data_IF_852537832071
#
_entry.id   IF_852537832071
#
_cell.length_a   1.000
_cell.length_b   1.000
_cell.length_c   1.000
_cell.angle_alpha   90.00
_cell.angle_beta   90.00
_cell.angle_gamma   90.00
#
_symmetry.space_group_name_H-M   'P 1'
#
loop_
_entity.id
_entity.type
_entity.pdbx_description
1 polymer ?
#
# COMPACT_ATOMS: atom_id res chain seq x y z
N UNK A 1 -21.81 5.28 -1.52
CA UNK A 1 -21.24 4.26 -2.30
C UNK A 1 -20.00 3.73 -0.87
N UNK A 2 -19.56 2.62 -0.23
CA UNK A 2 -18.31 2.20 -0.05
C UNK A 2 -17.01 1.97 -0.59
N UNK A 3 -16.08 2.42 -0.19
CA UNK A 3 -15.04 1.78 -0.81
C UNK A 3 -13.89 1.25 0.31
N UNK A 4 -13.40 0.03 0.86
CA UNK A 4 -12.25 -1.12 1.25
C UNK A 4 -11.12 0.24 0.38
N UNK A 5 -10.19 0.16 1.41
CA UNK A 5 -8.97 1.27 0.56
C UNK A 5 -8.06 0.46 0.99
N UNK A 6 -8.12 -0.58 1.62
CA UNK A 6 -6.97 -1.91 2.23
C UNK A 6 -7.66 -3.12 1.93
N UNK A 7 -7.21 -3.95 1.26
CA UNK A 7 -7.30 -5.04 1.59
C UNK A 7 -6.61 -6.08 0.42
N UNK A 8 -6.49 -7.41 0.63
CA UNK A 8 -5.69 -8.13 -0.34
C UNK A 8 -6.24 -9.34 -1.20
N UNK A 9 -5.58 -10.24 -1.90
CA UNK A 9 -6.42 -11.05 -2.89
C UNK A 9 -4.66 -11.27 -3.47
N UNK A 10 -5.23 -13.17 -2.67
CA UNK A 10 -3.78 -14.07 -3.21
C UNK A 10 -4.42 -15.13 -4.07
N UNK A 11 -3.22 -15.44 -4.62
CA UNK A 11 -3.67 -16.39 -5.48
C UNK A 11 -3.34 -17.96 -4.96
N UNK A 12 -2.31 -17.66 -3.49
CA UNK A 12 -1.72 -18.96 -2.77
C UNK A 12 -1.89 -18.25 -0.89
N UNK A 13 -2.15 -18.46 -0.18
CA UNK A 13 -2.61 -17.79 1.06
C UNK A 13 -1.31 -17.95 1.68
N UNK A 14 -0.54 -16.49 2.20
CA UNK A 14 0.24 -15.85 2.35
C UNK A 14 1.00 -16.58 3.81
N UNK A 15 0.15 -16.88 5.18
CA UNK A 15 0.01 -16.24 6.30
C UNK A 15 0.24 -17.81 6.92
N UNK A 16 0.87 -17.90 8.15
CA UNK A 16 1.18 -18.88 8.65
C UNK A 16 0.12 -18.65 10.54
N UNK A 17 -0.55 -19.12 11.13
CA UNK A 17 -0.32 -20.93 10.90
C UNK A 17 -1.70 -20.48 9.53
N UNK A 18 -1.83 -21.64 8.94
CA UNK A 18 -2.94 -21.60 7.23
C UNK A 18 -3.83 -21.93 7.81
N UNK A 19 -4.74 -21.38 7.19
CA UNK A 19 -6.74 -21.69 7.48
C UNK A 19 -7.10 -22.71 7.30
N UNK A 20 -7.97 -23.14 7.56
CA UNK A 20 -8.94 -24.34 6.90
C UNK A 20 -8.51 -24.57 5.63
N UNK A 21 -9.64 -23.38 5.09
CA UNK A 21 -9.80 -23.12 3.96
C UNK A 21 -9.01 -21.87 3.07
N UNK A 22 -7.42 -22.25 2.84
CA UNK A 22 -6.15 -21.85 2.83
C UNK A 22 -6.38 -21.76 1.08
N UNK A 23 -7.07 -22.77 0.31
CA UNK A 23 -7.30 -22.66 -1.08
C UNK A 23 -8.01 -22.17 -1.87
N UNK A 24 -8.58 -21.17 -0.18
CA UNK A 24 -9.89 -19.88 -1.39
C UNK A 24 -9.77 -19.24 -0.33
N UNK A 25 -9.69 -19.11 0.66
CA UNK A 25 -9.86 -18.14 1.40
C UNK A 25 -8.62 -16.52 1.45
N UNK A 26 -7.68 -16.89 0.47
CA UNK A 26 -7.25 -15.58 -0.26
C UNK A 26 -7.68 -14.99 -1.78
N UNK A 27 -8.24 -15.84 -2.43
CA UNK A 27 -8.98 -15.70 -3.94
C UNK A 27 -9.70 -14.22 -3.61
N UNK A 28 -9.45 -13.63 -5.53
CA UNK A 28 -10.92 -12.39 -5.12
C UNK A 28 -11.92 -12.58 -5.16
N UNK A 29 -12.60 -14.14 -5.49
CA UNK A 29 -13.69 -14.01 -5.29
C UNK A 29 -14.55 -14.59 -4.13
N UNK A 30 -13.56 -14.82 -2.96
CA UNK A 30 -14.07 -15.07 -1.97
C UNK A 30 -14.29 -13.56 -1.06
N UNK A 31 -13.32 -12.36 -1.73
CA UNK A 31 -13.63 -11.42 -1.35
C UNK A 31 -14.55 -10.83 -1.64
N UNK A 32 -15.17 -10.85 -3.22
CA UNK A 32 -16.70 -10.37 -3.78
C UNK A 32 -17.55 -10.85 -3.23
N UNK A 33 -17.91 -12.46 -2.44
CA UNK A 33 -19.00 -12.59 -1.73
C UNK A 33 -18.90 -12.20 -0.47
N UNK A 34 -17.61 -11.84 0.27
CA UNK A 34 -17.80 -10.85 1.63
C UNK A 34 -18.21 -9.60 1.12
N UNK A 35 -17.47 -8.81 0.01
CA UNK A 35 -18.21 -7.24 -0.51
C UNK A 35 -19.46 -7.27 -0.38
N UNK A 36 -20.38 -8.23 -1.40
CA UNK A 36 -21.44 -8.50 -1.51
C UNK A 36 -22.28 -8.36 -0.28
N UNK A 37 -22.26 -9.32 0.96
CA UNK A 37 -22.84 -9.57 1.88
C UNK A 37 -22.89 -8.23 3.25
N UNK A 38 -21.33 -7.34 2.85
CA UNK A 38 -21.23 -6.68 4.05
C UNK A 38 -21.74 -4.64 2.84
N UNK A 39 -21.99 -5.06 1.57
CA UNK A 39 -22.48 -3.87 1.25
C UNK A 39 -21.87 -2.59 0.76
N UNK A 40 -20.40 -3.46 0.51
CA UNK A 40 -19.21 -2.66 0.16
C UNK A 40 -19.40 -3.15 -1.19
N UNK A 41 -19.13 -1.52 -2.05
CA UNK A 41 -19.11 -1.23 -3.39
C UNK A 41 -17.87 -1.63 -4.04
N UNK A 42 -16.71 -1.13 -3.68
CA UNK A 42 -15.36 -1.63 -4.42
C UNK A 42 -14.34 -1.76 -3.10
N UNK A 43 -13.57 -1.90 -3.40
CA UNK A 43 -12.19 -2.05 -2.15
C UNK A 43 -10.88 -2.49 -3.66
N UNK A 44 -9.82 -1.67 -2.97
CA UNK A 44 -8.50 -1.53 -3.19
C UNK A 44 -7.78 -2.47 -3.02
N UNK A 45 -7.47 -3.60 -3.95
CA UNK A 45 -6.66 -4.96 -3.95
C UNK A 45 -5.03 -4.11 -3.72
N UNK A 46 -4.21 -4.07 -2.71
CA UNK A 46 -2.89 -3.64 -1.73
C UNK A 46 -2.12 -5.17 -2.51
N UNK A 47 -1.63 -4.97 -3.67
CA UNK A 47 -0.49 -5.99 -4.13
C UNK A 47 0.60 -5.93 -2.87
N UNK A 48 0.87 -7.62 -3.13
CA UNK A 48 2.25 -7.57 -2.24
C UNK A 48 3.13 -9.26 -2.54
N UNK A 49 4.19 -8.55 -3.20
CA UNK A 49 4.91 -9.99 -3.77
C UNK A 49 5.69 -10.84 -3.32
N UNK A 50 4.63 -10.98 -1.87
CA UNK A 50 5.51 -12.32 -0.93
C UNK A 50 5.14 -13.81 -1.08
N UNK A 51 6.24 -14.41 -0.30
CA UNK A 51 6.08 -15.68 0.27
C UNK A 51 5.77 -16.32 -1.40
N UNK A 52 4.68 -17.27 -1.75
CA UNK A 52 4.17 -18.18 -2.70
C UNK A 52 3.48 -17.33 -3.70
N UNK A 53 3.86 -16.15 -3.38
CA UNK A 53 2.74 -14.77 -4.49
C UNK A 53 3.61 -13.81 -5.08
N UNK A 54 4.94 -14.30 -5.88
CA UNK A 54 5.46 -13.59 -6.61
C UNK A 54 4.88 -13.04 -7.64
N UNK A 55 3.93 -13.09 -8.55
CA UNK A 55 3.37 -13.35 -9.34
C UNK A 55 2.08 -12.20 -9.25
N UNK A 56 1.75 -11.64 -7.40
CA UNK A 56 0.53 -10.80 -6.95
C UNK A 56 0.14 -9.85 -7.89
N UNK A 57 1.10 -8.97 -8.69
CA UNK A 57 0.80 -7.66 -9.06
C UNK A 57 0.12 -8.71 -10.47
N UNK A 58 0.40 -9.51 -11.54
CA UNK A 58 -0.01 -9.57 -12.18
C UNK A 58 -1.54 -10.71 -12.02
N UNK A 59 -1.60 -11.72 -11.13
CA UNK A 59 -2.85 -12.44 -10.50
C UNK A 59 -3.84 -10.80 -9.83
N UNK A 60 -3.76 -9.97 -9.49
CA UNK A 60 -4.71 -9.01 -8.87
C UNK A 60 -4.73 -7.73 -10.52
N UNK A 61 -3.94 -7.58 -11.14
CA UNK A 61 -4.40 -7.19 -12.90
C UNK A 61 -5.27 -7.79 -13.51
N UNK A 62 -5.64 -9.47 -13.45
CA UNK A 62 -6.14 -9.90 -14.14
C UNK A 62 -7.82 -10.26 -13.57
N UNK A 63 -7.70 -9.89 -12.01
CA UNK A 63 -8.65 -9.91 -11.12
C UNK A 63 -9.40 -8.25 -11.71
N UNK A 64 -8.93 -7.78 -11.81
CA UNK A 64 -9.41 -5.95 -11.51
C UNK A 64 -10.23 -5.81 -13.19
N UNK A 65 -9.32 -6.48 -14.38
CA UNK A 65 -9.94 -6.79 -15.66
C UNK A 65 -11.16 -8.02 -15.50
N UNK A 66 -11.42 -8.41 -14.90
CA UNK A 66 -12.96 -9.66 -14.76
C UNK A 66 -13.87 -8.71 -14.30
N UNK A 67 -13.42 -7.79 -13.13
CA UNK A 67 -13.72 -7.33 -12.04
C UNK A 67 -13.50 -5.52 -11.88
N UNK A 68 -14.19 -4.60 -13.31
CA UNK A 68 -13.30 -3.42 -13.11
C UNK A 68 -13.84 -2.53 -12.27
N UNK A 69 -15.08 -2.56 -12.01
CA UNK A 69 -16.60 -2.05 -11.24
C UNK A 69 -16.43 -2.30 -9.98
N UNK A 70 -15.34 -3.33 -9.56
CA UNK A 70 -15.30 -3.56 -7.98
C UNK A 70 -13.99 -3.43 -7.30
N UNK A 71 -12.97 -3.69 -8.06
CA UNK A 71 -11.53 -3.46 -7.61
C UNK A 71 -10.94 -2.79 -8.18
N UNK A 72 -10.07 -1.93 -7.92
CA UNK A 72 -8.62 -1.50 -7.87
C UNK A 72 -7.48 -2.03 -7.53
N UNK A 73 -6.51 -1.86 -8.40
CA UNK A 73 -5.02 -2.56 -7.75
C UNK A 73 -4.54 -1.15 -7.44
N UNK A 74 -3.66 -1.62 -6.29
CA UNK A 74 -2.05 -0.83 -5.80
C UNK A 74 -0.93 -1.57 -6.31
N UNK A 75 -0.34 -1.87 -7.01
CA UNK A 75 1.01 -2.69 -7.71
C UNK A 75 1.92 -2.49 -6.28
N UNK A 76 2.33 -3.56 -5.75
CA UNK A 76 3.78 -3.54 -5.22
C UNK A 76 4.64 -3.47 -6.28
N UNK A 77 5.56 -2.08 -5.82
CA UNK A 77 6.40 -1.56 -6.42
C UNK A 77 7.70 -1.05 -5.62
N UNK A 78 8.84 -1.70 -5.91
CA UNK A 78 9.87 -1.51 -4.68
C UNK A 78 9.89 -1.98 -3.46
N UNK A 79 9.36 -3.00 -2.92
CA UNK A 79 8.52 -3.00 -1.79
C UNK A 79 10.08 -4.02 -0.94
N UNK A 80 10.09 -3.42 0.81
CA UNK A 80 11.00 -4.58 1.09
C UNK A 80 11.78 -5.55 1.06
N UNK A 81 10.64 -6.53 0.50
CA UNK A 81 11.07 -7.74 0.31
C UNK A 81 11.59 -7.86 -0.98
N UNK A 82 11.66 -7.04 -2.43
CA UNK A 82 12.23 -6.62 -3.54
C UNK A 82 13.35 -6.81 -3.65
N UNK A 83 14.33 -7.49 -4.30
CA UNK A 83 15.75 -7.43 -4.94
C UNK A 83 15.70 -6.00 -5.52
N UNK A 84 15.13 -5.13 -5.35
CA UNK A 84 15.10 -3.82 -6.30
C UNK A 84 15.42 -2.67 -5.38
N UNK A 85 15.26 -3.13 -3.93
CA UNK A 85 14.17 -2.07 -3.14
C UNK A 85 15.43 -1.19 -3.24
N UNK A 86 14.95 -0.15 -2.65
CA UNK A 86 15.65 1.31 -3.09
C UNK A 86 17.30 1.31 -3.96
N UNK A 87 17.14 0.44 -4.57
CA UNK A 87 18.07 0.69 -6.07
C UNK A 87 18.31 1.55 -6.63
N UNK A 88 18.90 1.49 -7.46
CA UNK A 88 19.19 2.58 -8.65
C UNK A 88 18.15 2.70 -9.79
N UNK A 89 17.59 2.97 -10.73
CA UNK A 89 16.04 2.75 -11.44
C UNK A 89 14.82 2.79 -11.01
N UNK A 90 14.57 3.23 -9.34
CA UNK A 90 13.27 2.91 -8.69
C UNK A 90 11.93 3.65 -9.50
N UNK A 91 12.44 5.00 -9.78
CA UNK A 91 11.29 6.38 -10.86
C UNK A 91 10.98 5.41 -11.70
N UNK A 92 12.05 4.53 -13.02
CA UNK A 92 11.46 3.92 -13.95
C UNK A 92 10.73 2.50 -14.20
N UNK A 93 11.13 1.91 -12.82
CA UNK A 93 10.33 0.72 -12.50
C UNK A 93 8.91 1.51 -11.93
N UNK A 94 8.61 2.72 -11.51
CA UNK A 94 7.35 3.16 -11.05
C UNK A 94 6.52 3.11 -12.30
N UNK A 95 7.37 3.59 -13.23
CA UNK A 95 6.86 4.42 -14.57
C UNK A 95 6.25 2.72 -15.54
N UNK A 96 6.93 1.72 -15.19
CA UNK A 96 6.67 0.98 -16.12
C UNK A 96 5.71 0.46 -15.31
N UNK A 97 5.58 0.14 -14.03
CA UNK A 97 3.77 -0.49 -13.03
C UNK A 97 3.09 -0.31 -13.57
N UNK A 98 2.86 1.28 -13.52
CA UNK A 98 2.19 2.32 -13.87
C UNK A 98 1.40 2.01 -15.24
N UNK A 99 2.35 1.87 -15.86
CA UNK A 99 2.18 1.24 -17.72
C UNK A 99 1.28 0.27 -17.78
N UNK A 100 2.17 -0.85 -17.02
CA UNK A 100 1.43 -1.65 -16.85
C UNK A 100 0.18 -2.50 -16.62
N UNK A 101 -0.42 -1.82 -15.34
CA UNK A 101 -1.15 -2.51 -14.50
C UNK A 101 -2.33 -1.30 -14.56
N UNK A 102 -2.02 -0.41 -15.09
CA UNK A 102 -2.96 1.15 -15.83
C UNK A 102 -2.93 1.61 -14.43
N UNK A 103 -2.64 1.88 -13.37
CA UNK A 103 -2.58 1.82 -12.03
C UNK A 103 -3.13 3.48 -12.11
N UNK A 104 -3.88 3.35 -10.61
CA UNK A 104 -4.52 4.55 -9.67
C UNK A 104 -3.73 5.20 -8.24
N UNK A 105 -2.66 3.91 -8.28
CA UNK A 105 -1.80 4.01 -7.23
C UNK A 105 -0.61 2.96 -7.23
N UNK A 106 -0.03 2.82 -6.13
CA UNK A 106 0.46 2.05 -6.12
C UNK A 106 1.25 1.83 -4.30
N UNK A 107 1.65 0.56 -3.62
CA UNK A 107 2.17 0.11 -2.46
C UNK A 107 3.71 0.32 -2.26
N UNK A 108 4.21 0.41 -1.26
CA UNK A 108 5.82 0.84 -1.06
C UNK A 108 5.77 0.19 0.59
N UNK A 109 6.13 -1.33 0.42
CA UNK A 109 6.78 -1.32 2.36
C UNK A 109 8.20 -0.87 2.14
N UNK A 110 8.25 -0.26 3.41
CA UNK A 110 9.90 0.14 3.75
C UNK A 110 10.22 -0.41 5.09
N UNK A 111 11.51 -0.37 4.89
CA UNK A 111 12.29 -0.85 6.23
C UNK A 111 12.71 0.18 6.98
N UNK A 112 14.19 0.35 7.70
CA UNK A 112 14.30 1.64 8.33
C UNK A 112 15.42 2.56 7.84
N UNK A 113 15.33 2.40 6.46
CA UNK A 113 16.08 3.25 5.70
C UNK A 113 15.17 4.52 5.37
N UNK A 114 14.94 5.31 6.24
CA UNK A 114 14.16 6.67 6.50
C UNK A 114 14.82 7.66 5.59
N UNK A 115 16.20 7.91 5.14
CA UNK A 115 17.01 9.06 4.39
C UNK A 115 16.91 8.73 3.18
N UNK A 116 16.02 7.37 2.13
CA UNK A 116 15.85 6.97 1.00
C UNK A 116 14.45 8.15 0.21
N UNK A 117 13.55 8.51 1.17
CA UNK A 117 12.85 9.71 0.63
C UNK A 117 13.12 10.88 0.34
N UNK A 118 14.44 10.89 1.25
CA UNK A 118 15.53 12.83 0.96
C UNK A 118 16.02 12.42 -0.51
N UNK A 119 16.34 11.13 -0.61
CA UNK A 119 17.57 11.08 -1.61
C UNK A 119 17.60 11.35 -3.29
N UNK A 120 18.14 11.39 -4.38
CA UNK A 120 17.76 11.56 -5.47
C UNK A 120 16.96 10.59 -6.04
N UNK A 121 17.17 9.57 -5.77
CA UNK A 121 16.74 8.10 -6.03
C UNK A 121 15.11 8.30 -5.24
N UNK A 122 14.98 8.21 -4.40
CA UNK A 122 13.41 8.68 -3.55
C UNK A 122 12.88 9.77 -4.16
N UNK A 123 13.52 11.17 -4.45
CA UNK A 123 12.58 12.01 -5.27
C UNK A 123 11.90 11.78 -6.59
N UNK A 124 13.14 11.09 -6.67
CA UNK A 124 12.62 11.38 -8.58
C UNK A 124 11.57 9.80 -8.55
N UNK A 125 11.78 9.06 -7.59
CA UNK A 125 10.33 7.77 -7.44
C UNK A 125 9.13 8.81 -7.30
N UNK A 126 9.07 9.52 -6.59
CA UNK A 126 8.21 10.30 -6.13
C UNK A 126 7.55 11.39 -6.89
N UNK A 127 8.56 11.93 -7.32
CA UNK A 127 8.01 12.86 -8.65
C UNK A 127 7.76 12.02 -9.89
N UNK A 128 7.57 10.75 -10.54
CA UNK A 128 7.43 10.13 -11.12
C UNK A 128 5.59 9.66 -10.72
N UNK A 129 5.55 9.37 -9.02
CA UNK A 129 4.44 9.41 -8.67
C UNK A 129 3.29 10.96 -8.34
N UNK A 130 4.00 12.03 -8.84
CA UNK A 130 3.10 12.86 -9.04
C UNK A 130 2.72 13.22 -10.83
N UNK A 131 3.58 13.09 -11.37
CA UNK A 131 3.62 13.60 -13.01
C UNK A 131 2.60 12.41 -13.24
N UNK A 132 2.20 10.81 -12.53
CA UNK A 132 1.25 10.08 -13.40
C UNK A 132 0.08 9.86 -12.53
N UNK A 133 0.16 11.04 -11.04
CA UNK A 133 -1.10 11.51 -10.71
C UNK A 133 -1.36 9.59 -9.80
N UNK A 134 -0.41 9.14 -9.51
CA UNK A 134 -0.64 8.03 -8.48
C UNK A 134 -1.24 8.41 -6.96
N UNK A 135 -1.34 7.60 -6.12
CA UNK A 135 -1.48 7.61 -5.22
C UNK A 135 -0.13 6.62 -4.85
N UNK A 136 0.33 7.32 -3.25
CA UNK A 136 0.84 6.63 -2.82
C UNK A 136 0.73 5.87 -1.76
N UNK A 137 0.61 4.72 -1.47
CA UNK A 137 0.52 3.73 -0.66
C UNK A 137 1.53 2.94 0.18
N UNK A 138 1.79 3.77 1.67
CA UNK A 138 3.22 3.41 2.43
C UNK A 138 2.69 2.66 3.96
N UNK A 139 3.68 1.39 3.37
CA UNK A 139 3.54 1.10 4.69
C UNK A 139 4.90 1.35 5.42
N UNK A 140 4.72 2.25 6.62
CA UNK A 140 5.60 2.84 7.34
C UNK A 140 5.61 3.00 8.58
N UNK A 141 6.15 2.90 9.74
CA UNK A 141 6.00 3.23 11.27
C UNK A 141 6.32 4.74 11.46
N UNK A 142 6.02 4.83 12.84
CA UNK A 142 5.87 6.49 13.70
C UNK A 142 7.84 6.95 13.01
N UNK A 143 8.60 6.29 12.91
CA UNK A 143 10.27 7.12 12.55
C UNK A 143 10.06 7.65 11.25
N UNK A 144 8.82 7.15 10.26
CA UNK A 144 9.10 8.12 9.12
C UNK A 144 8.61 8.95 9.04
N UNK A 145 7.30 9.48 10.11
CA UNK A 145 7.10 10.24 10.13
C UNK A 145 7.41 11.64 9.39
N UNK A 146 8.42 12.15 9.72
CA UNK A 146 9.31 13.69 9.51
C UNK A 146 9.38 13.47 7.87
N UNK A 147 10.10 12.39 7.41
CA UNK A 147 10.52 11.93 5.75
C UNK A 147 9.37 11.92 5.09
N UNK A 148 8.35 11.63 5.85
CA UNK A 148 6.97 11.83 5.12
C UNK A 148 6.34 12.62 4.96
N UNK A 149 6.36 13.58 6.27
CA UNK A 149 6.12 15.21 6.00
C UNK A 149 6.33 16.07 4.90
N UNK A 150 7.60 15.92 4.88
CA UNK A 150 8.93 16.70 3.71
C UNK A 150 8.72 16.67 2.61
N UNK A 151 8.88 15.07 2.24
CA UNK A 151 8.03 14.52 1.08
C UNK A 151 6.76 15.11 0.87
N UNK A 152 5.99 14.84 1.35
CA UNK A 152 4.35 15.72 1.30
C UNK A 152 4.33 16.70 0.99
N UNK A 153 4.87 17.57 1.56
CA UNK A 153 4.94 18.74 1.27
C UNK A 153 6.06 18.98 -0.02
N UNK A 154 6.50 18.67 -0.49
CA UNK A 154 7.57 18.92 -1.68
C UNK A 154 6.45 17.98 -2.88
N UNK A 155 5.68 16.78 -2.84
CA UNK A 155 4.66 16.19 -3.85
C UNK A 155 3.57 16.66 -3.32
N UNK A 156 3.07 17.90 -3.17
CA UNK A 156 1.18 18.58 -2.96
C UNK A 156 0.45 17.94 -3.30
N UNK A 157 0.66 17.13 -4.74
CA UNK A 157 -0.15 16.68 -5.53
C UNK A 157 -0.43 15.15 -5.61
N UNK A 158 0.74 14.45 -4.76
CA UNK A 158 0.63 13.22 -4.70
C UNK A 158 -0.27 12.51 -3.62
N UNK A 159 -1.25 12.15 -2.95
CA UNK A 159 -1.99 11.43 -2.09
C UNK A 159 -1.29 10.62 -1.14
N UNK A 160 -0.89 10.50 0.14
CA UNK A 160 -0.17 9.80 0.57
C UNK A 160 -1.29 9.39 1.60
N UNK A 161 -0.75 7.84 1.51
CA UNK A 161 -2.25 6.81 2.41
C UNK A 161 -1.17 6.04 3.30
N UNK A 162 -0.79 6.22 4.77
CA UNK A 162 -0.21 5.39 5.49
C UNK A 162 -1.09 4.07 5.97
N UNK A 163 -0.35 3.03 6.11
CA UNK A 163 -0.94 1.72 6.12
C UNK A 163 -1.06 1.38 7.34
N UNK A 164 -2.17 0.54 7.63
CA UNK A 164 -2.63 0.28 9.21
C UNK A 164 -2.18 1.19 10.27
N UNK A 165 -3.24 2.68 10.30
CA UNK A 165 -2.77 3.24 11.52
C UNK A 165 -1.49 3.80 11.48
N UNK A 166 -0.77 3.98 10.47
CA UNK A 166 0.94 4.18 10.76
C UNK A 166 2.15 3.50 12.16
N UNK A 167 0.78 2.15 12.21
CA UNK A 167 1.91 1.35 13.52
C UNK A 167 1.89 2.30 14.61
N UNK A 168 0.19 2.90 14.63
CA UNK A 168 0.02 2.87 16.57
C UNK A 168 0.02 1.74 17.17
N UNK A 169 -0.18 1.84 18.34
CA UNK A 169 -0.30 0.84 19.61
C UNK A 169 -0.85 1.97 20.61
N UNK A 170 -1.96 1.23 21.38
CA UNK A 170 -2.55 1.33 22.34
C UNK A 170 -1.70 1.51 23.60
N UNK A 171 -1.77 2.81 24.23
CA UNK A 171 -0.74 3.03 25.04
C UNK A 171 0.58 3.37 24.58
N UNK A 172 0.42 4.15 23.80
CA UNK A 172 2.21 4.77 23.61
C UNK A 172 1.66 5.59 22.88
N UNK A 173 1.90 7.01 23.94
CA UNK A 173 1.25 8.51 23.53
C UNK A 173 2.60 8.98 22.42
N UNK A 174 3.69 8.57 22.39
CA UNK A 174 5.16 8.82 22.08
C UNK A 174 5.17 8.53 20.51
N UNK A 175 4.23 7.42 20.30
CA UNK A 175 3.92 6.78 18.84
C UNK A 175 3.18 7.33 18.27
N UNK A 176 2.02 7.58 19.12
CA UNK A 176 0.71 8.52 18.42
C UNK A 176 0.75 9.97 18.33
N UNK A 177 1.64 10.36 19.06
CA UNK A 177 2.42 12.21 18.40
C UNK A 177 3.10 12.30 17.33
N UNK A 178 3.97 11.39 17.23
CA UNK A 178 4.38 11.29 15.52
C UNK A 178 3.56 11.37 14.49
N UNK A 179 2.93 10.45 14.83
CA UNK A 179 1.83 9.92 13.89
C UNK A 179 1.26 11.18 13.46
N UNK A 180 0.30 11.67 15.24
CA UNK A 180 -0.39 13.04 14.32
C UNK A 180 -0.04 14.06 14.26
N UNK A 181 1.14 14.29 14.06
CA UNK A 181 2.03 15.58 13.71
C UNK A 181 2.19 15.35 12.01
N UNK A 182 1.85 14.30 11.46
CA UNK A 182 1.16 14.41 10.24
C UNK A 182 0.09 14.98 9.58
N UNK A 183 -0.66 15.06 10.59
CA UNK A 183 -2.32 15.26 10.39
C UNK A 183 -2.25 17.17 9.86
N UNK A 184 -0.99 17.52 9.85
CA UNK A 184 -1.00 19.07 9.42
C UNK A 184 -0.81 19.16 8.10
N UNK A 185 -0.36 18.41 7.20
CA UNK A 185 0.20 18.08 5.72
C UNK A 185 -1.24 17.74 5.21
N UNK A 186 -1.55 18.36 4.48
CA UNK A 186 -3.39 17.64 4.05
C UNK A 186 -3.14 16.81 2.78
N UNK A 187 -2.55 16.48 2.63
CA UNK A 187 -2.40 15.31 1.05
C UNK A 187 -1.70 14.07 2.01
N UNK A 188 -1.58 13.95 3.37
CA UNK A 188 -1.58 13.10 4.01
C UNK A 188 -2.72 12.55 4.84
N UNK A 189 -3.05 10.84 5.08
CA UNK A 189 -3.81 9.93 5.59
C UNK A 189 -3.73 8.83 6.11
N UNK A 190 -4.11 8.79 6.66
CA UNK A 190 -4.09 7.19 8.09
C UNK A 190 -4.78 6.06 7.63
N UNK A 191 -4.63 5.53 7.21
CA UNK A 191 -5.69 3.95 7.01
C UNK A 191 -6.11 3.43 8.23
N UNK A 192 -7.46 3.32 8.55
CA UNK A 192 -8.34 2.76 9.70
C UNK A 192 -8.08 1.04 9.84
N UNK A 193 -6.89 0.82 9.53
CA UNK A 193 -6.79 -0.87 9.39
C UNK A 193 -6.06 -1.57 10.13
N UNK A 194 -6.04 -2.85 10.13
CA UNK A 194 -4.90 -3.66 10.80
C UNK A 194 -4.94 -3.14 12.53
N UNK A 195 -6.23 -3.14 13.11
CA UNK A 195 -6.44 -3.19 14.27
C UNK A 195 -5.77 -4.09 15.63
N UNK A 196 -5.42 -5.20 14.46
CA UNK A 196 -4.58 -6.32 15.23
C UNK A 196 -3.08 -5.86 15.96
N UNK A 197 -2.72 -4.70 15.15
CA UNK A 197 -1.10 -4.16 15.24
C UNK A 197 -1.52 -3.34 16.30
N UNK A 198 -2.63 -2.78 16.86
CA UNK A 198 -2.78 -1.74 17.75
C UNK A 198 -2.28 -2.15 18.86
N UNK A 199 -3.23 -3.38 19.34
CA UNK A 199 -3.34 -3.97 20.25
C UNK A 199 -1.86 -4.23 21.55
N UNK A 200 -2.01 -4.04 22.54
CA UNK A 200 -0.66 -4.23 23.44
C UNK A 200 -0.25 -5.75 23.03
#
# INVERSE_FOLDING_TARGET
MIIDSHSHAWEFWPYEPPVPDHKSRGLAEMMLWEMDRNGVDQAVLVCARIEHNPGNNDYVRDVVRRHPDRFIQFADVDCSWSDTYHTPGAAARLRDAAERYELKGFTHYVKSDTEWFGSDEGLAFFETAAELKLIASLALGPQWQPALQDLARRFPTVPFLCHHMAGARVGDAERLAQITASAVVPNTCVKMSGFHYAAP
#
